data_IF_315808313229
#
_entry.id   IF_315808313229
#
_cell.length_a   1.000
_cell.length_b   1.000
_cell.length_c   1.000
_cell.angle_alpha   90.00
_cell.angle_beta   90.00
_cell.angle_gamma   90.00
#
_symmetry.space_group_name_H-M   'P 1'
#
loop_
_entity.id
_entity.type
_entity.pdbx_description
1 polymer ?
#
# COMPACT_ATOMS: atom_id res chain seq x y z
N UNK A 1 -22.41 -44.58 17.29
CA UNK A 1 -22.82 -43.09 17.99
C UNK A 1 -21.21 -42.53 18.65
N UNK A 2 -20.79 -41.83 17.08
CA UNK A 2 -19.00 -41.05 17.54
C UNK A 2 -19.59 -39.80 18.02
N UNK A 3 -19.44 -38.93 18.92
CA UNK A 3 -19.66 -37.76 19.05
C UNK A 3 -18.29 -36.59 18.19
N UNK A 4 -18.89 -36.43 17.49
CA UNK A 4 -17.79 -35.15 16.61
C UNK A 4 -17.20 -34.20 17.54
N UNK A 5 -16.24 -34.30 17.84
CA UNK A 5 -15.09 -32.95 18.94
C UNK A 5 -14.96 -32.15 17.27
N UNK A 6 -16.16 -30.88 17.53
CA UNK A 6 -15.74 -29.75 16.81
C UNK A 6 -14.25 -29.51 17.43
N UNK A 7 -13.78 -29.37 16.71
CA UNK A 7 -12.58 -28.27 17.06
C UNK A 7 -12.19 -27.29 16.86
N UNK A 8 -12.73 -26.11 17.91
CA UNK A 8 -12.52 -24.84 18.20
C UNK A 8 -11.38 -24.19 17.56
N UNK A 9 -10.84 -24.07 16.75
CA UNK A 9 -10.47 -22.89 16.20
C UNK A 9 -10.07 -21.84 16.73
N UNK A 10 -9.26 -21.34 17.99
CA UNK A 10 -8.50 -20.51 18.31
C UNK A 10 -8.32 -19.08 17.91
N UNK A 11 -9.33 -18.38 17.26
CA UNK A 11 -8.61 -17.81 16.88
C UNK A 11 -8.00 -16.82 17.25
N UNK A 12 -6.64 -16.44 17.12
CA UNK A 12 -5.78 -15.64 17.94
C UNK A 12 -6.11 -14.26 17.73
N UNK A 13 -7.51 -13.49 18.61
CA UNK A 13 -7.72 -12.67 19.30
C UNK A 13 -6.72 -11.03 19.93
N UNK A 14 -6.11 -12.38 20.37
CA UNK A 14 -4.68 -11.55 21.24
C UNK A 14 -4.06 -10.45 20.44
N UNK A 15 -3.59 -11.11 19.31
CA UNK A 15 -2.44 -10.56 18.23
C UNK A 15 -3.35 -9.45 17.35
N UNK A 16 -4.61 -9.43 17.27
CA UNK A 16 -5.34 -8.04 16.87
C UNK A 16 -5.14 -7.32 18.20
N UNK A 17 -5.69 -7.79 19.11
CA UNK A 17 -6.03 -6.91 19.91
C UNK A 17 -4.79 -5.53 20.27
N UNK A 18 -3.36 -6.48 20.45
CA UNK A 18 -2.46 -5.91 20.51
C UNK A 18 -1.76 -4.97 19.14
N UNK A 19 -2.10 -5.43 17.96
CA UNK A 19 -1.77 -4.26 16.99
C UNK A 19 -3.02 -3.33 16.87
N UNK A 20 -4.19 -3.35 17.37
CA UNK A 20 -5.47 -2.17 17.25
C UNK A 20 -4.93 -1.27 18.23
N UNK A 21 -4.25 -2.30 19.42
CA UNK A 21 -3.90 -1.35 20.51
C UNK A 21 -2.83 -0.31 20.46
N UNK A 22 -1.99 -0.48 20.05
CA UNK A 22 -0.27 -0.21 19.10
C UNK A 22 -0.56 1.11 18.90
N UNK A 23 -1.84 0.66 17.74
CA UNK A 23 -2.36 2.06 16.76
C UNK A 23 -2.76 2.98 17.47
N UNK A 24 -3.44 2.50 18.21
CA UNK A 24 -3.83 3.66 19.10
C UNK A 24 -3.27 4.56 19.63
N UNK A 25 -2.22 3.73 20.47
CA UNK A 25 -1.41 4.58 21.53
C UNK A 25 -0.77 4.97 20.58
N UNK A 26 -0.31 4.97 19.19
CA UNK A 26 0.53 5.53 18.51
C UNK A 26 -0.48 7.05 17.89
N UNK A 27 -1.90 6.57 17.70
CA UNK A 27 -2.34 7.99 16.96
C UNK A 27 -2.60 8.92 18.51
N UNK A 28 -3.18 8.65 19.80
CA UNK A 28 -2.72 9.14 20.93
C UNK A 28 -1.14 9.74 21.06
N UNK A 29 -0.75 9.28 20.96
CA UNK A 29 0.97 9.77 21.42
C UNK A 29 1.53 11.03 20.09
N UNK A 30 1.27 10.80 19.31
CA UNK A 30 1.04 11.95 17.77
C UNK A 30 0.13 12.91 18.64
N UNK A 31 -1.15 12.74 19.06
CA UNK A 31 -1.80 14.28 19.29
C UNK A 31 -1.69 14.47 20.25
N UNK A 32 -0.59 14.14 21.54
CA UNK A 32 -0.14 14.57 22.95
C UNK A 32 0.87 15.59 22.58
N UNK A 33 1.83 15.46 21.42
CA UNK A 33 3.04 15.97 21.24
C UNK A 33 3.34 17.18 20.96
N UNK A 34 2.24 17.81 20.51
CA UNK A 34 2.56 19.28 19.93
C UNK A 34 2.14 20.45 21.38
N UNK A 35 2.84 20.60 22.68
CA UNK A 35 2.80 21.98 22.88
C UNK A 35 4.11 22.96 22.67
N UNK A 36 3.68 23.43 22.02
CA UNK A 36 5.04 24.87 21.84
C UNK A 36 5.40 25.48 23.65
N UNK A 37 6.25 25.79 23.21
CA UNK A 37 6.35 26.88 24.52
C UNK A 37 6.67 27.93 23.85
N UNK A 38 5.93 28.69 24.73
CA UNK A 38 6.11 29.83 24.35
C UNK A 38 6.63 30.86 24.95
N UNK A 39 8.25 30.94 25.00
CA UNK A 39 8.95 31.39 25.71
C UNK A 39 9.23 32.86 24.77
N UNK A 40 8.82 33.92 25.66
CA UNK A 40 8.85 35.32 25.06
C UNK A 40 10.37 36.05 25.34
N UNK A 41 10.69 36.25 24.75
CA UNK A 41 12.09 36.83 24.71
C UNK A 41 12.15 38.24 24.24
N UNK A 42 12.21 39.39 24.64
CA UNK A 42 12.40 41.10 23.87
C UNK A 42 13.59 40.41 23.16
N UNK A 43 13.26 40.71 21.68
CA UNK A 43 14.29 41.35 21.05
C UNK A 43 13.92 42.91 19.85
N UNK A 44 14.93 43.65 19.90
CA UNK A 44 14.43 44.63 18.81
C UNK A 44 14.10 44.47 18.08
N UNK A 45 13.63 45.66 17.09
CA UNK A 45 12.39 45.42 16.60
C UNK A 45 13.00 45.09 14.97
N UNK A 46 12.80 43.87 14.37
CA UNK A 46 13.61 43.44 13.35
C UNK A 46 12.91 44.02 12.24
N UNK A 47 13.95 44.33 11.20
CA UNK A 47 13.58 45.12 9.74
C UNK A 47 12.37 44.68 9.11
N UNK A 48 11.52 44.67 8.37
CA UNK A 48 10.36 44.11 7.63
C UNK A 48 11.19 42.91 7.16
N UNK A 49 10.78 41.66 7.35
CA UNK A 49 11.21 40.37 6.33
C UNK A 49 10.52 40.60 4.81
N UNK A 50 11.86 39.92 4.02
CA UNK A 50 10.48 40.30 2.58
C UNK A 50 9.28 39.26 2.00
N UNK A 51 8.34 40.02 2.16
CA UNK A 51 6.73 39.15 2.31
C UNK A 51 6.86 37.88 1.45
N UNK A 52 6.74 36.90 2.22
CA UNK A 52 6.96 35.34 1.78
C UNK A 52 5.80 35.67 0.85
N UNK A 53 6.89 34.76 -0.48
CA UNK A 53 5.91 34.33 -1.80
C UNK A 53 4.81 33.67 -1.72
N UNK A 54 3.51 34.05 -1.98
CA UNK A 54 2.13 33.15 -2.09
C UNK A 54 2.98 31.87 -2.18
N UNK A 55 2.49 30.47 -1.22
CA UNK A 55 2.69 28.97 -0.82
C UNK A 55 2.45 28.66 -2.61
N UNK A 56 3.33 28.36 -3.34
CA UNK A 56 2.96 27.48 -4.23
C UNK A 56 2.99 26.60 -3.94
N UNK A 57 1.38 26.14 -4.28
CA UNK A 57 0.52 25.28 -4.29
C UNK A 57 1.41 24.29 -4.88
N UNK A 58 1.76 23.61 -4.27
CA UNK A 58 3.05 22.14 -5.00
C UNK A 58 1.56 21.09 -5.64
N UNK A 59 2.63 20.34 -6.24
CA UNK A 59 1.57 19.18 -6.53
C UNK A 59 1.05 18.22 -5.46
N UNK A 60 -0.59 17.91 -5.20
CA UNK A 60 -0.88 17.77 -4.01
C UNK A 60 -0.34 16.28 -3.51
N UNK A 61 -0.36 16.05 -2.39
CA UNK A 61 0.83 14.96 -1.72
C UNK A 61 -0.13 13.31 -2.37
N UNK A 62 0.82 12.89 -2.22
CA UNK A 62 0.40 11.25 -2.69
C UNK A 62 -0.73 10.79 -1.73
N UNK A 63 -1.40 9.97 -1.33
CA UNK A 63 -1.42 8.89 -0.32
C UNK A 63 -0.44 8.22 0.05
N UNK A 64 -0.62 7.25 0.35
CA UNK A 64 0.14 6.47 1.36
C UNK A 64 -0.57 5.65 0.29
N UNK A 65 0.06 4.69 -0.73
CA UNK A 65 0.05 3.08 -1.14
C UNK A 65 0.16 1.79 -0.08
N UNK A 66 -0.71 0.83 -0.60
CA UNK A 66 -1.18 -0.24 0.95
C UNK A 66 0.65 -0.71 1.09
N UNK A 67 1.68 -1.01 0.34
CA UNK A 67 3.14 -1.33 -0.23
C UNK A 67 3.97 -0.10 0.61
N UNK A 68 3.33 0.97 1.22
CA UNK A 68 4.51 2.04 2.01
C UNK A 68 4.79 2.88 1.21
N UNK A 69 4.46 3.40 0.01
CA UNK A 69 4.88 4.02 -1.02
C UNK A 69 4.08 5.56 -0.77
N UNK A 70 4.49 6.70 -1.64
CA UNK A 70 3.32 7.61 -2.30
C UNK A 70 2.56 6.90 -3.57
N UNK A 71 1.61 6.76 -3.48
CA UNK A 71 0.68 6.55 -4.32
C UNK A 71 -1.23 6.81 -4.33
N UNK A 72 -1.97 6.34 -4.61
CA UNK A 72 -3.42 5.97 -4.41
C UNK A 72 -3.45 5.73 -2.90
N UNK A 73 -4.21 4.19 -3.60
CA UNK A 73 -4.87 3.55 -2.66
C UNK A 73 -4.44 1.54 -2.99
N UNK A 74 -4.19 1.23 -4.28
CA UNK A 74 -3.57 0.55 -4.72
C UNK A 74 -2.41 0.51 -5.99
N UNK A 75 -2.42 1.65 -6.52
CA UNK A 75 -1.09 2.21 -7.56
C UNK A 75 -0.46 3.13 -6.96
N UNK A 76 0.45 3.52 -7.84
CA UNK A 76 1.82 4.27 -7.31
C UNK A 76 1.91 5.57 -7.87
N UNK A 77 2.63 6.68 -7.40
CA UNK A 77 2.63 7.61 -8.11
C UNK A 77 3.47 7.98 -8.32
N UNK A 78 4.01 8.66 -9.46
CA UNK A 78 5.69 9.77 -9.27
C UNK A 78 6.01 10.32 -8.93
N UNK A 79 5.13 11.53 -7.91
CA UNK A 79 5.35 12.15 -7.09
C UNK A 79 5.91 11.57 -5.54
N UNK A 80 6.84 11.98 -4.92
CA UNK A 80 7.44 11.28 -4.11
C UNK A 80 6.88 12.18 -2.74
N UNK A 81 6.65 11.77 -1.17
CA UNK A 81 5.87 11.82 -0.08
C UNK A 81 6.81 12.93 0.09
N UNK A 82 6.18 14.06 1.04
CA UNK A 82 6.92 15.22 1.38
C UNK A 82 8.42 15.55 1.25
N UNK A 83 8.63 15.71 0.23
CA UNK A 83 10.24 16.24 -0.55
C UNK A 83 10.74 17.43 0.65
N UNK A 84 12.21 17.52 1.27
CA UNK A 84 12.68 18.69 1.79
C UNK A 84 12.10 19.88 1.09
N UNK A 85 11.34 20.93 1.94
CA UNK A 85 11.54 22.41 0.95
C UNK A 85 12.33 23.10 1.44
N UNK A 86 12.07 23.94 0.69
CA UNK A 86 13.84 25.43 0.98
C UNK A 86 14.03 25.59 2.19
N UNK A 87 15.11 25.14 3.00
CA UNK A 87 15.55 25.42 4.07
C UNK A 87 15.92 24.02 5.41
N UNK A 88 15.23 23.24 4.73
CA UNK A 88 14.82 22.19 5.16
C UNK A 88 16.08 20.65 5.41
N UNK A 89 16.46 20.23 5.91
CA UNK A 89 17.71 19.20 5.56
C UNK A 89 17.11 18.09 5.37
N UNK A 90 16.03 17.28 5.75
CA UNK A 90 15.24 16.65 5.69
C UNK A 90 14.04 16.41 5.04
N UNK A 91 13.59 15.60 4.23
CA UNK A 91 11.81 15.90 4.09
C UNK A 91 10.70 15.62 5.73
N UNK A 92 9.92 15.97 5.56
CA UNK A 92 8.95 14.98 7.08
C UNK A 92 8.48 13.74 6.78
N UNK A 93 8.34 12.98 7.78
CA UNK A 93 8.09 11.57 7.67
C UNK A 93 6.53 11.79 7.42
N UNK A 94 6.02 10.31 6.97
CA UNK A 94 4.51 9.90 6.43
C UNK A 94 4.12 8.89 7.16
N UNK A 95 3.00 8.64 8.07
CA UNK A 95 2.74 7.61 8.75
C UNK A 95 0.82 6.94 7.71
N UNK A 96 1.10 5.94 7.69
CA UNK A 96 -0.35 5.40 6.66
C UNK A 96 -0.32 4.19 7.53
N UNK A 97 -1.80 4.30 7.60
CA UNK A 97 -2.62 2.55 7.96
C UNK A 97 -3.72 2.27 7.04
N UNK A 98 -3.92 1.27 6.57
CA UNK A 98 -5.35 0.78 5.76
C UNK A 98 -5.87 -0.31 5.76
N UNK A 99 -6.71 -0.79 6.09
CA UNK A 99 -7.90 -2.13 5.72
C UNK A 99 -8.58 -2.25 5.06
N UNK A 100 -8.95 -3.65 4.27
CA UNK A 100 -9.17 -3.93 3.47
C UNK A 100 -10.16 -4.93 3.21
N UNK A 101 -11.17 -4.96 3.05
CA UNK A 101 -12.15 -6.06 3.45
C UNK A 101 -12.18 -6.50 2.10
N UNK A 102 -11.93 -7.87 1.79
CA UNK A 102 -11.87 -8.74 0.13
C UNK A 102 -13.11 -9.96 0.74
N UNK A 103 -13.94 -9.78 1.44
CA UNK A 103 -14.99 -10.56 1.75
C UNK A 103 -14.48 -11.86 2.07
N UNK A 104 -15.58 -12.99 2.43
CA UNK A 104 -15.08 -14.37 3.07
C UNK A 104 -14.13 -14.41 3.96
N UNK A 105 -14.45 -13.84 4.99
CA UNK A 105 -13.56 -13.13 6.29
C UNK A 105 -12.16 -13.32 6.25
N UNK A 106 -11.28 -12.65 4.57
CA UNK A 106 -10.61 -12.43 3.84
C UNK A 106 -10.65 -10.78 4.59
N UNK A 107 -9.45 -10.05 4.89
CA UNK A 107 -9.17 -8.86 5.20
C UNK A 107 -7.22 -8.61 5.37
N UNK A 108 -6.97 -7.76 4.92
CA UNK A 108 -5.82 -7.06 4.99
C UNK A 108 -5.51 -5.74 5.55
N UNK A 109 -4.89 -5.59 6.83
CA UNK A 109 -4.21 -4.70 7.23
C UNK A 109 -2.89 -4.34 6.98
N UNK A 110 -2.65 -2.92 6.36
CA UNK A 110 -1.20 -2.28 6.13
C UNK A 110 -1.37 -1.16 7.11
N UNK A 111 0.28 -1.09 7.90
CA UNK A 111 0.82 -0.25 8.09
C UNK A 111 1.77 0.14 7.11
N UNK A 112 2.08 1.72 7.20
CA UNK A 112 3.04 2.43 6.43
C UNK A 112 4.16 3.45 7.13
N UNK A 113 4.53 3.49 6.76
CA UNK A 113 6.31 4.61 6.85
C UNK A 113 6.77 5.43 5.66
N UNK A 114 6.99 6.38 5.01
CA UNK A 114 7.70 7.02 4.28
C UNK A 114 8.04 8.55 4.44
N UNK A 115 9.51 8.20 4.27
CA UNK A 115 10.30 9.58 4.37
C UNK A 115 11.10 10.30 3.14
N UNK A 116 11.58 11.25 2.67
CA UNK A 116 12.04 11.85 1.50
C UNK A 116 13.01 12.37 2.43
N UNK A 117 14.31 11.70 2.51
CA UNK A 117 15.69 12.22 3.25
C UNK A 117 16.23 13.32 1.81
N UNK A 118 16.08 13.42 0.61
CA UNK A 118 16.42 14.26 -0.38
C UNK A 118 14.95 14.85 -0.78
N UNK A 119 15.36 15.83 -2.14
CA UNK A 119 14.26 16.20 -2.49
C UNK A 119 13.94 15.51 -3.80
N UNK A 120 14.62 14.26 -4.18
CA UNK A 120 14.00 13.23 -5.21
C UNK A 120 14.44 11.60 -4.51
N UNK A 121 14.61 11.43 -3.61
CA UNK A 121 14.94 10.25 -3.32
C UNK A 121 13.38 9.89 -1.81
N UNK A 122 12.86 8.68 -2.16
CA UNK A 122 11.90 8.52 -0.78
C UNK A 122 12.54 7.00 -0.67
N UNK A 123 12.49 6.57 0.68
CA UNK A 123 12.45 5.54 1.66
C UNK A 123 11.08 5.40 2.07
N UNK A 124 10.81 4.04 1.82
CA UNK A 124 9.13 3.58 2.27
C UNK A 124 9.30 2.37 3.03
N UNK A 125 8.61 1.79 3.81
CA UNK A 125 8.48 1.09 5.22
C UNK A 125 6.93 0.63 4.56
N UNK A 126 6.44 -0.93 4.26
CA UNK A 126 5.17 -1.16 4.34
C UNK A 126 5.19 -2.91 5.34
N UNK A 127 4.25 -2.85 6.21
CA UNK A 127 4.18 -3.89 6.86
C UNK A 127 2.78 -4.20 6.51
N UNK A 128 2.45 -5.37 5.95
CA UNK A 128 0.75 -6.12 5.50
C UNK A 128 0.63 -7.66 6.04
N UNK A 129 -0.50 -7.53 6.57
CA UNK A 129 -0.80 -8.50 7.66
C UNK A 129 -2.36 -9.13 6.58
N UNK A 130 -2.19 -10.29 5.95
CA UNK A 130 -2.93 -10.45 5.20
C UNK A 130 -3.94 -11.94 6.38
N UNK A 131 -5.55 -11.59 6.32
CA UNK A 131 -6.15 -12.80 6.88
C UNK A 131 -6.81 -14.15 5.82
N UNK A 132 -6.05 -15.04 5.61
CA UNK A 132 -5.97 -16.48 4.95
C UNK A 132 -7.84 -16.33 4.23
N UNK A 133 -8.67 -16.40 5.69
CA UNK A 133 -10.02 -16.66 6.19
C UNK A 133 -10.63 -17.94 6.26
N UNK A 134 -11.00 -18.35 5.04
CA UNK A 134 -11.84 -19.42 5.11
C UNK A 134 -10.75 -20.99 4.10
N UNK A 135 -9.76 -20.18 4.09
CA UNK A 135 -8.54 -21.01 3.60
C UNK A 135 -8.41 -22.52 4.62
N UNK A 136 -8.05 -22.20 5.40
CA UNK A 136 -7.60 -23.43 6.28
C UNK A 136 -8.90 -24.47 6.44
N UNK A 137 -9.82 -23.69 6.66
CA UNK A 137 -11.14 -24.95 6.42
C UNK A 137 -10.94 -25.63 4.99
N UNK A 138 -11.22 -25.13 4.44
CA UNK A 138 -10.76 -25.45 2.52
C UNK A 138 -9.67 -26.55 2.62
N UNK A 139 -8.77 -26.03 3.04
CA UNK A 139 -7.22 -26.85 2.69
C UNK A 139 -8.33 -28.44 3.42
N UNK A 140 -8.38 -28.39 4.18
CA UNK A 140 -8.76 -29.70 5.72
C UNK A 140 -10.06 -30.23 5.34
N UNK A 141 -10.61 -29.91 4.36
CA UNK A 141 -11.86 -30.45 3.31
C UNK A 141 -11.07 -30.89 2.63
N UNK A 142 -10.27 -30.05 1.28
CA UNK A 142 -10.10 -30.81 0.18
C UNK A 142 -9.14 -31.75 0.27
N UNK A 143 -8.72 -32.16 1.43
CA UNK A 143 -7.48 -33.21 1.99
C UNK A 143 -8.15 -34.29 2.53
N UNK A 144 -8.94 -34.39 2.92
CA UNK A 144 -10.11 -35.00 3.50
C UNK A 144 -9.34 -35.37 4.99
N UNK A 145 -9.00 -34.19 5.76
CA UNK A 145 -8.14 -33.96 6.64
C UNK A 145 -6.77 -34.61 6.74
N UNK A 146 -5.81 -34.48 6.16
CA UNK A 146 -4.79 -34.89 5.70
C UNK A 146 -3.87 -33.70 6.17
N UNK A 147 -4.32 -32.62 5.47
CA UNK A 147 -3.41 -31.38 5.74
C UNK A 147 -4.52 -30.66 6.57
N UNK A 148 -3.72 -29.70 7.61
CA UNK A 148 -4.18 -29.10 8.27
C UNK A 148 -3.05 -27.73 8.25
N UNK A 149 -3.79 -26.48 7.99
CA UNK A 149 -2.73 -25.45 8.10
C UNK A 149 -3.73 -24.17 9.24
N UNK A 150 -2.64 -24.27 10.37
CA UNK A 150 -2.83 -23.86 11.18
C UNK A 150 -2.94 -22.02 11.14
N UNK A 151 -1.97 -21.41 10.36
CA UNK A 151 -1.65 -20.40 9.97
C UNK A 151 -2.86 -19.60 9.56
N UNK A 152 -3.69 -18.78 9.79
CA UNK A 152 -4.75 -17.75 9.67
C UNK A 152 -4.90 -16.45 8.87
N UNK A 153 -3.06 -16.04 8.76
CA UNK A 153 -2.37 -14.87 7.98
C UNK A 153 -1.33 -14.91 7.35
N UNK A 154 -1.44 -14.15 6.90
CA UNK A 154 0.44 -14.07 5.72
C UNK A 154 0.65 -12.49 6.22
N UNK A 155 1.88 -12.67 6.66
CA UNK A 155 2.95 -10.96 6.84
C UNK A 155 4.06 -11.12 5.95
N UNK A 156 3.93 -10.19 5.34
CA UNK A 156 4.46 -9.02 4.32
C UNK A 156 5.26 -7.54 4.57
N UNK A 157 6.37 -7.71 4.41
CA UNK A 157 7.74 -7.04 4.19
C UNK A 157 8.00 -6.11 3.34
N UNK A 158 7.65 -4.56 3.15
CA UNK A 158 8.19 -4.29 1.78
C UNK A 158 8.73 -2.97 2.58
N UNK A 159 10.55 -2.89 1.82
CA UNK A 159 11.23 -2.15 1.96
C UNK A 159 11.11 -1.54 0.55
N UNK A 160 11.33 -0.27 0.26
CA UNK A 160 10.77 0.71 -0.72
C UNK A 160 12.08 1.79 -0.85
N UNK A 161 12.65 2.10 -2.05
CA UNK A 161 13.39 3.03 -2.41
C UNK A 161 13.19 3.37 -3.60
N UNK A 162 13.33 4.51 -3.99
CA UNK A 162 12.03 5.40 -5.37
C UNK A 162 13.32 6.88 -5.34
N UNK A 163 13.53 7.27 -6.90
CA UNK A 163 13.82 8.01 -6.96
C UNK A 163 13.34 8.61 -8.32
N UNK A 164 13.04 10.00 -7.86
CA UNK A 164 12.29 10.66 -9.12
C UNK A 164 13.14 11.55 -9.82
N UNK A 165 13.44 10.92 -11.02
CA UNK A 165 14.45 11.03 -12.30
C UNK A 165 14.28 12.70 -12.41
N UNK A 166 12.71 12.59 -13.36
CA UNK A 166 12.28 14.01 -13.42
C UNK A 166 11.18 14.37 -12.86
N UNK A 167 11.42 16.05 -12.27
CA UNK A 167 10.04 16.30 -11.71
C UNK A 167 9.39 17.25 -12.96
N UNK A 168 7.87 16.56 -12.47
CA UNK A 168 6.82 17.58 -13.46
C UNK A 168 7.49 19.33 -13.55
N UNK A 169 7.34 19.09 -15.02
CA UNK A 169 7.96 21.24 -15.58
C UNK A 169 9.17 20.97 -15.67
N UNK A 170 9.94 20.14 -15.84
CA UNK A 170 11.27 20.21 -15.25
C UNK A 170 12.45 20.91 -16.60
N UNK A 171 12.68 21.54 -16.78
CA UNK A 171 13.50 22.70 -17.95
C UNK A 171 12.77 23.01 -18.36
N UNK A 172 11.66 23.64 -17.48
CA UNK A 172 10.86 24.88 -18.00
C UNK A 172 9.82 24.60 -18.58
N UNK A 173 10.19 23.15 -19.34
CA UNK A 173 8.42 22.30 -19.93
C UNK A 173 7.71 22.15 -19.78
N UNK A 174 5.97 22.73 -19.33
CA UNK A 174 5.26 22.50 -19.12
C UNK A 174 4.55 20.83 -19.23
N UNK A 175 4.88 20.49 -20.51
CA UNK A 175 4.61 19.12 -20.82
C UNK A 175 5.21 17.83 -20.07
N UNK A 176 6.50 17.66 -19.40
CA UNK A 176 7.04 17.07 -19.12
C UNK A 176 6.51 16.44 -17.78
N UNK A 177 6.38 15.26 -17.86
CA UNK A 177 5.69 14.46 -16.54
C UNK A 177 6.84 14.46 -15.60
N UNK A 178 6.62 14.60 -14.48
CA UNK A 178 7.31 13.90 -12.84
C UNK A 178 7.64 12.14 -13.54
N UNK A 179 8.50 11.60 -13.25
CA UNK A 179 9.20 10.10 -13.94
C UNK A 179 9.53 9.46 -12.48
N UNK A 180 9.40 8.53 -11.72
CA UNK A 180 9.90 7.84 -11.05
C UNK A 180 10.21 6.62 -10.99
N UNK A 181 11.60 5.96 -10.66
CA UNK A 181 12.05 4.47 -10.62
C UNK A 181 11.69 4.21 -9.47
N UNK A 182 11.63 3.12 -9.03
CA UNK A 182 11.45 2.69 -7.61
C UNK A 182 12.10 0.76 -7.97
N UNK A 183 12.64 1.01 -6.68
CA UNK A 183 13.19 -0.69 -6.27
C UNK A 183 12.66 -1.09 -4.85
N UNK A 184 11.89 -2.19 -5.07
CA UNK A 184 10.62 -2.62 -3.54
C UNK A 184 11.66 -3.91 -3.51
N UNK A 185 11.88 -4.25 -2.48
CA UNK A 185 12.55 -5.64 -1.95
C UNK A 185 11.02 -5.95 -1.05
N UNK A 186 10.48 -6.97 -0.79
CA UNK A 186 9.27 -7.87 -0.12
C UNK A 186 9.74 -9.17 0.12
N UNK A 187 9.03 -9.33 1.32
CA UNK A 187 9.47 -10.49 2.19
C UNK A 187 8.59 -10.72 3.11
N UNK A 188 8.08 -12.32 2.64
CA UNK A 188 6.92 -13.05 3.51
C UNK A 188 7.60 -13.97 4.35
N UNK A 189 7.02 -13.59 5.59
CA UNK A 189 7.52 -14.45 6.92
C UNK A 189 6.92 -15.12 7.10
N UNK A 190 5.53 -15.12 6.44
CA UNK A 190 4.71 -16.63 6.69
C UNK A 190 5.44 -17.87 5.77
N UNK A 191 5.49 -17.52 4.88
CA UNK A 191 5.57 -18.54 3.30
C UNK A 191 6.56 -19.88 3.66
N UNK A 192 7.12 -20.18 3.99
CA UNK A 192 7.81 -21.39 5.03
C UNK A 192 7.33 -21.89 5.55
N UNK A 193 6.46 -21.38 6.42
CA UNK A 193 6.04 -21.95 7.66
C UNK A 193 3.99 -22.69 6.81
N UNK A 194 4.04 -21.87 6.15
CA UNK A 194 2.71 -21.88 4.97
C UNK A 194 2.68 -23.61 3.86
N UNK A 195 4.05 -23.30 3.68
CA UNK A 195 4.58 -24.15 2.60
C UNK A 195 4.64 -25.98 3.31
N UNK A 196 5.32 -25.31 4.29
CA UNK A 196 5.53 -26.55 4.90
C UNK A 196 4.22 -26.94 5.49
N UNK A 197 3.53 -26.59 5.61
CA UNK A 197 2.16 -27.76 6.29
C UNK A 197 1.11 -27.65 5.10
N UNK A 198 1.59 -27.28 4.05
CA UNK A 198 0.63 -27.30 2.34
C UNK A 198 1.85 -28.36 1.73
N UNK A 199 2.80 -29.25 3.01
CA UNK A 199 3.77 -30.25 1.94
C UNK A 199 4.33 -29.59 1.09
N UNK A 200 5.02 -28.64 1.04
CA UNK A 200 5.69 -28.21 -0.02
C UNK A 200 4.39 -27.47 -1.73
N UNK A 201 3.08 -27.69 -1.40
CA UNK A 201 2.32 -27.45 -2.17
C UNK A 201 2.46 -25.89 -3.15
N UNK A 202 3.17 -24.71 -2.26
CA UNK A 202 3.17 -23.75 -2.95
C UNK A 202 4.13 -23.48 -3.58
N UNK A 203 5.54 -24.43 -3.48
CA UNK A 203 6.68 -24.63 -3.85
C UNK A 203 6.17 -25.40 -5.54
N UNK A 204 5.22 -26.05 -5.40
CA UNK A 204 4.96 -27.33 -6.43
C UNK A 204 3.99 -26.61 -7.84
N UNK A 205 3.79 -26.09 -6.99
CA UNK A 205 2.86 -24.82 -8.30
C UNK A 205 3.50 -23.75 -8.69
N UNK A 206 5.07 -23.41 -8.31
CA UNK A 206 5.64 -22.68 -9.00
C UNK A 206 6.25 -21.36 -8.13
N UNK A 207 5.23 -21.28 -6.68
CA UNK A 207 5.79 -19.87 -6.09
C UNK A 207 6.81 -21.00 -5.10
N UNK A 208 7.97 -20.18 -5.35
CA UNK A 208 9.02 -21.39 -5.02
C UNK A 208 10.19 -20.57 -4.38
N UNK A 209 9.71 -18.89 -3.62
CA UNK A 209 10.60 -18.14 -2.87
C UNK A 209 10.04 -17.41 -2.06
N UNK A 210 9.76 -17.08 -0.95
CA UNK A 210 9.48 -16.18 0.14
C UNK A 210 10.39 -14.61 0.12
N UNK A 211 10.94 -14.20 -0.96
CA UNK A 211 11.53 -13.26 -1.14
C UNK A 211 11.19 -12.39 -2.58
N UNK A 212 11.36 -11.41 -3.00
CA UNK A 212 11.62 -11.13 -4.03
C UNK A 212 12.08 -9.38 -3.95
N UNK A 213 12.31 -8.55 -5.38
CA UNK A 213 12.44 -7.43 -5.81
C UNK A 213 11.71 -6.79 -6.76
N UNK A 214 10.58 -5.85 -6.31
CA UNK A 214 10.23 -5.10 -7.52
C UNK A 214 10.47 -3.91 -7.84
N UNK A 215 10.57 -4.03 -9.66
CA UNK A 215 11.35 -2.64 -10.27
C UNK A 215 10.32 -2.03 -10.90
N UNK A 216 9.94 -0.72 -10.59
CA UNK A 216 8.69 -0.07 -11.12
C UNK A 216 8.67 1.57 -11.91
N UNK A 217 8.62 2.14 -12.53
CA UNK A 217 8.94 2.69 -13.44
C UNK A 217 7.40 3.62 -13.62
N UNK A 218 7.17 4.88 -12.90
CA UNK A 218 5.55 5.65 -13.19
C UNK A 218 6.27 7.42 -13.77
N UNK A 219 4.95 7.77 -14.51
CA UNK A 219 4.55 8.91 -14.97
C UNK A 219 3.66 9.38 -14.25
N UNK A 220 3.68 10.45 -14.03
CA UNK A 220 2.22 11.46 -13.50
C UNK A 220 2.80 12.76 -13.82
N UNK A 221 1.40 12.68 -14.31
CA UNK A 221 0.97 14.57 -14.92
C UNK A 221 0.08 15.23 -14.34
N UNK A 222 0.28 15.97 -13.61
CA UNK A 222 -1.29 16.88 -13.43
C UNK A 222 -1.61 18.29 -14.28
N UNK A 223 -2.96 18.09 -14.75
CA UNK A 223 -3.88 19.09 -16.09
C UNK A 223 -4.31 19.95 -15.21
N UNK A 224 -4.15 20.96 -15.12
CA UNK A 224 -4.26 22.59 -14.33
C UNK A 224 -5.06 23.07 -14.75
N UNK A 225 -5.14 23.26 -16.33
CA UNK A 225 -6.26 23.92 -16.92
C UNK A 225 -7.21 23.09 -17.23
N UNK A 226 -7.38 22.03 -17.13
CA UNK A 226 -9.21 21.86 -17.10
C UNK A 226 -9.78 22.45 -15.74
N UNK A 227 -11.23 22.36 -16.14
CA UNK A 227 -12.35 23.11 -15.18
C UNK A 227 -11.92 22.79 -13.51
N UNK A 228 -11.56 21.27 -13.44
CA UNK A 228 -11.16 20.93 -12.07
C UNK A 228 -9.59 20.13 -12.57
N UNK A 229 -8.93 20.26 -11.88
CA UNK A 229 -7.74 19.68 -12.00
C UNK A 229 -7.67 18.18 -11.91
N UNK A 230 -6.87 17.51 -12.97
CA UNK A 230 -6.74 16.12 -13.29
C UNK A 230 -5.79 15.44 -13.00
N UNK A 231 -5.73 14.73 -12.49
CA UNK A 231 -3.89 13.73 -12.22
C UNK A 231 -4.16 12.48 -12.86
N UNK A 232 -3.06 12.09 -14.22
CA UNK A 232 -3.07 10.98 -14.80
C UNK A 232 -1.65 10.71 -14.01
N UNK A 233 -1.64 9.17 -14.31
CA UNK A 233 -0.61 8.34 -13.46
C UNK A 233 -0.83 7.16 -13.93
N UNK A 234 0.44 6.65 -14.89
CA UNK A 234 0.71 5.76 -15.85
C UNK A 234 2.04 4.74 -15.53
N UNK A 235 2.40 3.35 -15.36
CA UNK A 235 3.47 3.11 -15.10
C UNK A 235 3.39 1.35 -14.95
N UNK A 236 4.75 0.77 -14.96
CA UNK A 236 4.94 -0.88 -14.83
C UNK A 236 5.40 -1.18 -13.96
N UNK A 237 5.38 -2.12 -13.38
CA UNK A 237 5.79 -2.84 -12.68
C UNK A 237 6.91 -4.38 -13.32
N UNK A 238 7.78 -4.64 -12.87
CA UNK A 238 8.72 -5.95 -13.20
C UNK A 238 8.36 -6.55 -11.70
N UNK A 239 7.99 -7.43 -11.67
CA UNK A 239 7.58 -8.30 -10.44
C UNK A 239 7.47 -9.91 -10.41
N UNK A 240 8.19 -10.40 -9.55
CA UNK A 240 7.96 -12.06 -9.34
C UNK A 240 6.90 -12.29 -8.06
N UNK A 241 6.67 -11.53 -7.78
CA UNK A 241 5.36 -11.58 -6.37
C UNK A 241 3.85 -11.95 -7.20
N UNK A 242 3.46 -12.67 -6.49
CA UNK A 242 2.09 -13.53 -6.50
C UNK A 242 1.13 -12.82 -5.60
N UNK A 243 0.40 -12.04 -6.46
CA UNK A 243 -0.81 -11.26 -5.11
C UNK A 243 0.26 -10.23 -4.52
N UNK A 244 1.22 -9.98 -4.77
CA UNK A 244 1.81 -8.28 -4.50
C UNK A 244 2.94 -8.89 -3.58
N UNK A 245 3.47 -10.57 -3.48
CA UNK A 245 3.84 -11.41 -2.77
C UNK A 245 3.34 -11.89 -1.94
N UNK A 246 2.24 -11.79 -1.26
CA UNK A 246 0.99 -12.36 -0.13
C UNK A 246 1.10 -13.61 -0.72
N UNK A 247 1.28 -14.39 -1.61
CA UNK A 247 1.26 -15.93 -2.22
C UNK A 247 2.88 -16.54 -1.67
N UNK A 248 3.89 -15.35 -1.80
CA UNK A 248 5.34 -15.51 -1.86
C UNK A 248 5.48 -14.98 -3.99
N UNK A 249 6.72 -15.77 -3.85
CA UNK A 249 7.55 -14.97 -5.19
C UNK A 249 7.91 -16.36 -6.04
N UNK A 250 7.39 -16.11 -7.69
CA UNK A 250 8.29 -17.27 -8.40
C UNK A 250 9.73 -16.71 -8.90
N UNK A 251 10.21 -17.64 -9.86
CA UNK A 251 11.39 -17.45 -10.19
C UNK A 251 11.55 -16.92 -11.39
N UNK A 252 10.33 -16.05 -11.97
CA UNK A 252 10.17 -15.53 -13.18
C UNK A 252 9.73 -13.72 -13.25
N UNK A 253 10.14 -13.17 -13.38
CA UNK A 253 9.98 -11.59 -13.93
C UNK A 253 8.33 -11.50 -14.73
N UNK A 254 7.71 -10.87 -14.31
CA UNK A 254 6.35 -10.22 -15.07
C UNK A 254 6.83 -9.08 -15.67
N UNK A 255 6.08 -8.81 -16.21
CA UNK A 255 5.85 -7.16 -16.47
C UNK A 255 4.31 -6.87 -16.48
N UNK A 256 3.90 -6.37 -15.48
CA UNK A 256 2.54 -5.87 -15.43
C UNK A 256 2.22 -4.25 -15.30
N UNK A 257 1.46 -3.66 -16.24
CA UNK A 257 0.76 -2.35 -15.98
C UNK A 257 0.03 -1.92 -14.84
N UNK A 258 -0.07 -0.37 -14.35
CA UNK A 258 -0.46 0.00 -13.46
C UNK A 258 -0.80 1.37 -14.22
N UNK A 259 -1.97 2.02 -13.36
CA UNK A 259 -2.37 3.78 -13.44
C UNK A 259 -3.50 3.82 -12.96
N UNK A 260 -3.63 5.08 -12.42
CA UNK A 260 -4.97 5.71 -12.39
C UNK A 260 -5.06 7.12 -12.50
N UNK A 261 -6.58 7.52 -12.66
CA UNK A 261 -6.50 9.05 -12.81
C UNK A 261 -7.26 9.78 -11.35
N UNK A 262 -7.25 10.80 -10.87
CA UNK A 262 -7.44 11.46 -9.73
C UNK A 262 -7.76 12.52 -10.38
N UNK A 263 -8.99 13.02 -9.69
CA UNK A 263 -10.04 14.33 -10.02
C UNK A 263 -10.16 14.96 -8.90
N UNK A 264 -9.46 16.36 -8.83
CA UNK A 264 -9.87 17.24 -7.45
C UNK A 264 -11.05 17.92 -7.85
N UNK A 265 -12.42 17.43 -6.89
CA UNK A 265 -13.36 17.70 -7.11
C UNK A 265 -13.53 18.84 -6.12
N UNK A 266 -12.97 19.55 -4.98
CA UNK A 266 -12.57 20.73 -4.35
C UNK A 266 -11.21 20.44 -3.94
N UNK A 267 -10.65 21.91 -3.20
CA UNK A 267 -8.98 22.20 -2.37
C UNK A 267 -9.29 20.72 -1.60
N UNK A 268 -10.23 19.98 -0.91
CA UNK A 268 -10.27 18.52 0.50
C UNK A 268 -10.91 17.47 -0.02
N UNK A 269 -11.21 17.45 -1.56
CA UNK A 269 -12.06 16.36 -1.95
C UNK A 269 -11.27 15.90 -3.41
N UNK A 270 -10.88 14.39 -3.41
CA UNK A 270 -10.28 13.88 -4.88
C UNK A 270 -11.43 12.86 -4.61
N UNK A 271 -11.73 12.49 -5.96
CA UNK A 271 -11.53 11.25 -6.44
C UNK A 271 -10.83 10.75 -7.56
N UNK A 272 -10.69 8.95 -6.83
CA UNK A 272 -9.72 8.00 -8.32
C UNK A 272 -10.44 7.26 -8.70
N UNK A 273 -9.82 6.55 -10.09
CA UNK A 273 -10.52 5.52 -10.39
C UNK A 273 -8.58 4.73 -10.84
N UNK A 274 -8.34 3.18 -10.19
CA UNK A 274 -7.11 2.63 -10.34
C UNK A 274 -7.45 1.70 -11.06
N UNK A 275 -6.22 0.86 -11.94
CA UNK A 275 -6.34 -0.39 -12.31
C UNK A 275 -5.10 -0.75 -12.37
N UNK A 276 -4.45 -1.77 -11.86
CA UNK A 276 -3.54 -2.94 -11.43
C UNK A 276 -3.35 -4.12 -12.61
N UNK A 277 -2.91 -4.67 -13.06
CA UNK A 277 -2.46 -6.13 -13.55
C UNK A 277 -1.79 -6.98 -12.29
N UNK A 278 -2.25 -8.16 -12.41
CA UNK A 278 -2.02 -9.32 -11.35
C UNK A 278 -1.12 -10.05 -12.31
N UNK A 279 0.20 -10.82 -12.14
CA UNK A 279 0.84 -11.46 -12.21
C UNK A 279 -0.23 -13.30 -12.28
N UNK A 280 0.00 -14.12 -13.02
CA UNK A 280 -0.70 -15.48 -13.12
C UNK A 280 0.35 -16.65 -13.52
N UNK A 281 1.32 -16.32 -13.28
CA UNK A 281 2.54 -17.37 -13.51
C UNK A 281 2.92 -18.27 -12.29
N UNK A 282 2.31 -19.48 -12.00
CA UNK A 282 1.65 -20.36 -11.59
C UNK A 282 0.57 -21.11 -11.44
N UNK A 283 0.87 -22.54 -11.36
CA UNK A 283 -0.21 -23.34 -11.86
C UNK A 283 -1.18 -23.41 -11.23
N UNK A 284 -1.94 -22.75 -10.90
CA UNK A 284 -3.72 -22.48 -9.86
C UNK A 284 -3.99 -23.73 -10.89
N UNK A 285 -4.19 -24.53 -11.98
CA UNK A 285 -5.11 -25.97 -11.79
C UNK A 285 -4.35 -26.95 -11.34
N UNK A 286 -3.25 -27.17 -10.89
CA UNK A 286 -2.62 -27.97 -9.66
C UNK A 286 -3.70 -28.05 -8.71
N UNK A 287 -4.37 -27.16 -7.86
CA UNK A 287 -5.06 -26.98 -6.68
C UNK A 287 -6.39 -26.44 -6.89
N UNK A 288 -7.57 -26.17 -8.00
CA UNK A 288 -8.47 -25.07 -8.26
C UNK A 288 -8.95 -25.22 -7.17
N UNK A 289 -9.50 -25.91 -6.14
CA UNK A 289 -10.40 -26.02 -4.67
C UNK A 289 -9.67 -24.95 -4.07
N UNK A 290 -8.08 -24.38 -3.95
CA UNK A 290 -8.15 -23.65 -3.46
C UNK A 290 -6.98 -22.52 -3.38
N UNK A 291 -6.68 -22.34 -4.99
CA UNK A 291 -6.15 -21.36 -5.69
C UNK A 291 -6.66 -21.39 -7.18
N UNK A 292 -7.15 -20.32 -7.39
CA UNK A 292 -7.86 -19.32 -8.52
C UNK A 292 -6.69 -18.75 -8.84
N UNK A 293 -7.41 -18.89 -10.40
CA UNK A 293 -6.14 -17.67 -11.42
C UNK A 293 -6.38 -16.06 -10.72
N UNK A 294 -5.14 -15.56 -11.10
CA UNK A 294 -5.16 -13.65 -10.13
C UNK A 294 -5.93 -13.44 -11.42
N UNK A 295 -6.69 -12.37 -10.96
CA UNK A 295 -7.75 -11.02 -12.03
C UNK A 295 -6.67 -9.86 -11.61
N UNK A 296 -7.25 -8.91 -12.71
CA UNK A 296 -6.85 -7.39 -12.37
C UNK A 296 -7.40 -7.38 -11.34
N UNK A 297 -6.81 -6.19 -10.54
CA UNK A 297 -7.67 -5.61 -10.03
C UNK A 297 -8.04 -3.49 -10.55
N UNK A 298 -9.10 -3.30 -9.96
CA UNK A 298 -9.80 -1.88 -10.40
C UNK A 298 -10.14 -1.51 -8.92
N UNK A 299 -10.02 -0.08 -8.80
CA UNK A 299 -10.49 0.37 -7.45
C UNK A 299 -11.50 2.10 -8.07
N UNK A 300 -12.17 2.25 -7.21
CA UNK A 300 -12.83 3.75 -7.45
C UNK A 300 -12.43 4.03 -5.83
N UNK A 301 -11.93 5.16 -5.84
CA UNK A 301 -11.43 5.56 -4.52
C UNK A 301 -12.16 7.32 -4.06
N UNK A 302 -12.10 7.67 -2.92
CA UNK A 302 -12.35 8.91 -2.55
C UNK A 302 -11.85 9.21 -1.58
N UNK A 303 -11.03 10.46 -1.43
CA UNK A 303 -10.17 11.13 -0.49
C UNK A 303 -10.70 12.20 -0.10
N UNK A 304 -10.68 12.44 1.38
CA UNK A 304 -11.06 13.68 1.96
C UNK A 304 -9.66 14.32 2.90
N UNK A 305 -9.37 15.64 2.56
CA UNK A 305 -7.93 16.49 3.46
C UNK A 305 -8.41 16.97 4.44
N UNK A 306 -8.79 16.19 5.60
CA UNK A 306 -9.12 16.42 6.98
C UNK A 306 -8.63 18.47 7.03
N UNK A 307 -6.96 18.08 7.45
CA UNK A 307 -6.13 19.06 7.84
C UNK A 307 -4.76 19.17 6.93
N UNK A 308 -3.74 20.03 6.99
CA UNK A 308 -2.32 19.64 6.66
C UNK A 308 -1.38 18.81 7.28
N UNK A 309 -2.35 17.62 7.65
CA UNK A 309 -1.26 16.58 8.49
C UNK A 309 -2.52 15.38 8.04
N UNK A 310 -3.92 15.25 8.40
CA UNK A 310 -4.59 14.23 8.44
C UNK A 310 -5.15 13.51 6.79
N UNK A 311 -5.27 13.04 6.11
CA UNK A 311 -6.14 12.89 5.15
C UNK A 311 -6.45 11.15 5.42
N UNK A 312 -7.80 11.19 4.92
CA UNK A 312 -8.80 9.54 4.58
C UNK A 312 -8.90 9.38 3.40
N UNK A 313 -8.89 8.33 3.01
CA UNK A 313 -9.77 7.95 2.06
C UNK A 313 -10.67 6.30 2.15
N UNK A 314 -11.63 6.54 1.22
CA UNK A 314 -12.08 5.28 0.96
C UNK A 314 -12.09 4.82 -0.54
N UNK A 315 -11.86 2.99 -0.98
CA UNK A 315 -12.30 2.86 -1.84
C UNK A 315 -13.03 1.55 -1.64
N UNK A 316 -13.93 1.01 -3.35
CA UNK A 316 -14.57 0.30 -3.37
C UNK A 316 -13.92 -0.52 -4.74
N UNK A 317 -13.89 -1.85 -5.00
CA UNK A 317 -13.68 -2.19 -6.33
C UNK A 317 -13.69 -4.18 -6.35
N UNK A 318 -12.84 -4.01 -7.54
CA UNK A 318 -12.70 -5.89 -7.74
C UNK A 318 -11.07 -5.89 -7.46
N UNK A 319 -10.85 -7.51 -7.45
CA UNK A 319 -9.32 -7.48 -6.89
C UNK A 319 -8.97 -9.31 -8.03
N UNK A 320 -10.04 -9.25 -8.13
CA UNK A 320 -10.07 -10.74 -9.31
C UNK A 320 -10.00 -12.14 -8.26
N UNK A 321 -10.01 -12.82 -8.31
CA UNK A 321 -9.84 -14.04 -7.15
C UNK A 321 -8.85 -14.44 -6.77
N UNK A 322 -8.62 -14.15 -5.07
CA UNK A 322 -7.70 -14.04 -4.34
C UNK A 322 -7.54 -15.44 -3.20
N UNK A 323 -6.51 -16.49 -3.47
CA UNK A 323 -6.87 -17.49 -3.51
C UNK A 323 -7.72 -18.50 -3.98
N UNK A 324 -8.60 -19.08 -2.91
CA UNK A 324 -10.49 -19.72 -3.16
C UNK A 324 -11.32 -19.17 -3.44
N UNK A 325 -11.21 -17.74 -3.43
CA UNK A 325 -12.68 -16.47 -3.62
C UNK A 325 -12.51 -15.79 -4.66
N UNK A 326 -14.04 -14.90 -4.87
CA UNK A 326 -13.76 -14.13 -6.04
C UNK A 326 -14.05 -13.05 -4.87
N UNK A 327 -13.04 -11.85 -5.14
CA UNK A 327 -13.17 -10.57 -4.31
C UNK A 327 -13.94 -9.87 -5.26
N UNK A 328 -15.24 -9.85 -5.44
CA UNK A 328 -15.75 -8.83 -6.39
C UNK A 328 -16.60 -7.68 -5.88
N UNK A 329 -15.96 -7.46 -4.15
CA UNK A 329 -17.19 -6.44 -3.69
C UNK A 329 -15.59 -5.93 -2.65
N UNK A 330 -14.75 -5.81 -2.75
CA UNK A 330 -13.75 -5.67 -2.12
C UNK A 330 -14.12 -3.72 -1.83
N UNK A 331 -13.83 -3.54 0.09
CA UNK A 331 -13.99 -2.10 0.43
C UNK A 331 -12.84 -1.73 1.19
N UNK A 332 -11.84 -0.63 1.14
CA UNK A 332 -11.42 -0.06 2.10
C UNK A 332 -11.00 0.97 2.31
N UNK A 333 -10.22 1.48 3.69
CA UNK A 333 -10.55 2.77 4.29
C UNK A 333 -8.78 2.36 3.90
N UNK A 334 -8.44 3.94 4.35
CA UNK A 334 -7.02 4.34 4.34
C UNK A 334 -6.54 5.83 4.70
N UNK A 335 -5.84 5.59 6.06
CA UNK A 335 -5.42 6.93 6.64
C UNK A 335 -3.97 7.30 6.38
N UNK A 336 -3.97 8.83 6.67
CA UNK A 336 -2.32 9.50 6.18
C UNK A 336 -2.46 10.47 7.22
N UNK A 337 -1.05 10.20 7.54
CA UNK A 337 -0.77 11.24 8.64
C UNK A 337 0.84 11.49 8.23
N UNK A 338 0.76 13.15 8.15
CA UNK A 338 2.22 13.93 7.64
C UNK A 338 2.46 14.93 9.54
N UNK A 339 3.84 14.46 9.23
CA UNK A 339 4.51 15.41 10.51
C UNK A 339 5.12 16.68 10.08
#
# INVERSE_FOLDING_TARGET
>A
MKTGQYVRIKTDQHKRIRFTALLAALLVAAAWGVKADETSTNAPPAQPAPAAKPDEKGAPLPLHQIEGNGGIFSTLSAYIVNPPRNGEPVGRPAVGFSFVDLGHGQDLEALTLTESPLSRLELGYGYENFNLGNLPLAVYQATSGALNLSDTSVELHNFNARVQILKEGEFDQKWIPALTFGAHYKYNDSYNDINSQLSGTLKAIGVSQNDGVDFTLYASKLFTQLPRPVLVELGGRATEGVWNGLLGFTDKYNFVFEGNVVVFVTDSIALAAEYRQQPTDYNYNAVPSLIGKAGDWWTIDAAYVVNKHLTLAVGYGHFGTVLNNEANGVWGITTKWEF
#
